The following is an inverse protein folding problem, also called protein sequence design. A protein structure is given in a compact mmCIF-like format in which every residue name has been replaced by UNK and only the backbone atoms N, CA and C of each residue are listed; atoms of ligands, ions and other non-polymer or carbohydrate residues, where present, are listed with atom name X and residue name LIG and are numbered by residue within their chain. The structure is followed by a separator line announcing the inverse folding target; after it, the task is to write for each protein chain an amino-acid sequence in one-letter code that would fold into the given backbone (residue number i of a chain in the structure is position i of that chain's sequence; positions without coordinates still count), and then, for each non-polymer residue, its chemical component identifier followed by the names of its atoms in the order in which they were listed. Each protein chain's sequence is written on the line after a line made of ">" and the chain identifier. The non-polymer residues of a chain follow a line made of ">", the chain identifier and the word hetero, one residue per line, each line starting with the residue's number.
data_IF_112399911716
#
_entry.id   IF_112399911716
#
_cell.length_a   1.000
_cell.length_b   1.000
_cell.length_c   1.000
_cell.angle_alpha   90.00
_cell.angle_beta   90.00
_cell.angle_gamma   90.00
#
_symmetry.space_group_name_H-M   'P 1'
#
loop_
_entity.id
_entity.type
_entity.pdbx_description
1 polymer ?
#
# COMPACT_ATOMS: atom_id res chain seq x y z
N UNK A 1 -28.80 56.92 23.02
CA UNK A 1 -27.88 55.65 23.00
C UNK A 1 -27.96 55.00 22.13
N UNK A 2 -26.43 54.69 21.16
CA UNK A 2 -25.89 54.21 20.48
C UNK A 2 -25.26 53.04 20.64
N UNK A 3 -25.84 51.78 20.01
CA UNK A 3 -25.20 50.70 19.81
C UNK A 3 -24.44 50.40 18.73
N UNK A 4 -23.58 50.17 18.84
CA UNK A 4 -22.24 49.76 18.07
C UNK A 4 -21.68 48.51 18.68
N UNK A 5 -21.21 47.66 16.78
CA UNK A 5 -20.24 46.73 16.57
C UNK A 5 -19.32 47.52 15.30
N UNK A 6 -18.76 48.81 16.04
CA UNK A 6 -17.62 49.38 15.14
C UNK A 6 -18.93 50.30 14.13
N UNK A 7 -19.97 49.62 13.90
CA UNK A 7 -21.10 50.46 13.18
C UNK A 7 -22.34 50.73 14.01
N UNK A 8 -22.89 52.45 13.87
CA UNK A 8 -23.80 52.62 14.89
C UNK A 8 -25.00 51.86 14.04
N UNK A 9 -25.69 50.83 14.76
CA UNK A 9 -26.85 49.95 14.64
C UNK A 9 -28.24 50.52 14.83
N UNK A 10 -28.22 51.50 16.27
CA UNK A 10 -29.43 52.41 16.69
C UNK A 10 -29.14 53.65 17.55
N UNK A 11 -29.45 54.33 17.01
CA UNK A 11 -29.89 55.89 17.58
C UNK A 11 -31.18 55.87 18.20
N UNK A 12 -31.64 56.50 19.77
CA UNK A 12 -33.04 56.09 19.90
C UNK A 12 -32.66 57.45 21.52
N UNK A 13 -33.32 58.72 21.31
CA UNK A 13 -33.76 59.27 22.72
C UNK A 13 -34.55 59.00 23.59
N UNK A 14 -33.84 58.74 24.82
CA UNK A 14 -34.52 58.02 25.75
C UNK A 14 -35.28 58.81 26.96
N UNK A 15 -36.14 59.19 27.83
CA UNK A 15 -36.76 59.75 28.67
C UNK A 15 -35.86 59.26 30.13
N UNK A 16 -35.43 60.22 30.93
CA UNK A 16 -34.53 60.07 32.28
C UNK A 16 -35.86 58.75 32.77
N UNK A 17 -34.86 57.80 33.51
CA UNK A 17 -35.20 56.34 33.87
C UNK A 17 -35.87 55.56 33.21
N UNK A 18 -36.10 55.93 31.75
CA UNK A 18 -36.87 54.51 30.87
C UNK A 18 -35.64 54.24 30.30
N UNK A 19 -36.60 52.80 29.33
CA UNK A 19 -35.80 51.83 29.26
C UNK A 19 -35.42 52.15 27.36
N UNK A 20 -34.20 51.51 26.76
CA UNK A 20 -33.70 51.47 25.15
C UNK A 20 -34.59 50.47 25.09
N UNK A 21 -34.95 49.99 23.69
CA UNK A 21 -35.14 49.24 23.03
C UNK A 21 -33.97 48.53 21.96
N UNK A 22 -33.70 47.63 22.39
CA UNK A 22 -32.49 46.90 21.10
C UNK A 22 -32.99 46.87 19.88
N UNK A 23 -31.74 46.99 18.66
CA UNK A 23 -31.78 46.14 17.63
C UNK A 23 -32.16 45.19 17.60
N UNK A 24 -32.52 44.59 16.63
CA UNK A 24 -32.12 43.20 15.98
C UNK A 24 -30.77 42.45 16.27
N UNK A 25 -30.68 41.41 16.52
CA UNK A 25 -29.28 40.93 16.76
C UNK A 25 -28.63 41.19 15.99
N UNK A 26 -27.24 41.48 16.27
CA UNK A 26 -26.34 41.99 14.68
C UNK A 26 -25.53 40.69 14.33
N UNK A 27 -25.10 40.66 12.83
CA UNK A 27 -24.33 39.03 12.72
C UNK A 27 -22.74 39.77 12.26
N UNK A 28 -22.41 38.49 12.44
CA UNK A 28 -20.76 38.69 12.39
C UNK A 28 -20.03 37.34 11.92
N UNK A 29 -19.71 37.24 10.47
CA UNK A 29 -19.16 35.99 9.93
C UNK A 29 -18.21 35.42 11.14
N UNK A 30 -18.34 34.23 11.23
CA UNK A 30 -17.70 33.56 12.20
C UNK A 30 -18.12 33.34 13.60
N UNK A 31 -18.84 34.23 13.54
CA UNK A 31 -19.52 34.39 15.59
C UNK A 31 -21.04 34.60 15.65
N UNK A 32 -20.76 34.02 16.87
CA UNK A 32 -21.86 34.14 17.57
C UNK A 32 -22.31 35.34 18.27
N UNK A 33 -23.33 35.73 18.01
CA UNK A 33 -23.79 37.62 19.23
C UNK A 33 -24.35 36.64 20.77
N UNK A 34 -23.71 36.79 21.51
CA UNK A 34 -23.59 36.49 23.03
C UNK A 34 -24.55 37.75 23.55
N UNK A 35 -24.75 38.49 23.21
CA UNK A 35 -25.59 40.17 24.00
C UNK A 35 -24.67 41.29 24.07
N UNK A 36 -25.43 42.00 24.75
CA UNK A 36 -24.73 43.66 24.61
C UNK A 36 -23.84 43.67 26.48
N UNK A 37 -22.60 44.46 25.88
CA UNK A 37 -22.10 44.90 26.91
C UNK A 37 -22.35 45.60 28.37
N UNK A 38 -23.51 46.13 28.18
CA UNK A 38 -24.35 46.85 29.61
C UNK A 38 -25.97 46.84 28.81
N UNK A 39 -26.62 46.63 30.28
CA UNK A 39 -27.92 46.71 30.70
C UNK A 39 -28.30 48.30 29.90
N UNK A 40 -29.68 48.54 29.31
CA UNK A 40 -29.54 49.29 28.53
C UNK A 40 -31.31 49.89 29.04
N UNK A 41 -31.30 49.84 30.40
CA UNK A 41 -32.84 49.73 31.28
C UNK A 41 -32.51 50.86 32.04
N UNK A 42 -33.47 51.65 32.77
CA UNK A 42 -33.51 52.58 34.05
C UNK A 42 -32.11 54.03 33.05
N UNK A 43 -32.54 54.18 31.94
CA UNK A 43 -30.99 55.27 30.86
C UNK A 43 -31.14 56.40 32.02
N UNK A 44 -30.26 57.21 32.65
CA UNK A 44 -30.22 58.13 33.74
C UNK A 44 -29.45 59.16 32.65
N UNK A 45 -28.57 58.60 31.69
CA UNK A 45 -27.26 59.49 31.15
C UNK A 45 -27.33 59.01 29.77
N UNK A 46 -26.36 59.68 28.92
CA UNK A 46 -26.28 59.04 27.46
C UNK A 46 -25.40 57.73 27.50
N UNK A 47 -26.00 56.94 26.91
CA UNK A 47 -25.19 55.20 27.08
C UNK A 47 -24.89 54.70 25.41
N UNK A 48 -23.66 54.22 25.53
CA UNK A 48 -23.13 53.66 24.72
C UNK A 48 -22.81 52.11 24.70
N UNK A 49 -23.42 51.11 24.15
CA UNK A 49 -23.75 49.95 24.20
C UNK A 49 -23.49 48.95 23.33
N UNK A 50 -22.61 48.01 22.93
CA UNK A 50 -22.08 47.39 22.10
C UNK A 50 -21.81 45.79 22.44
N UNK A 51 -22.32 45.36 21.11
CA UNK A 51 -22.68 43.95 20.96
C UNK A 51 -21.31 42.99 20.86
N UNK A 52 -21.68 42.14 22.14
CA UNK A 52 -20.36 40.96 22.42
C UNK A 52 -20.99 39.98 21.55
N UNK A 53 -19.42 39.36 21.20
CA UNK A 53 -19.68 37.90 20.50
C UNK A 53 -18.40 36.99 20.65
N UNK A 54 -18.58 36.11 20.53
CA UNK A 54 -17.83 34.38 20.75
C UNK A 54 -17.44 34.40 19.12
N UNK A 55 -16.29 33.92 19.36
CA UNK A 55 -15.63 32.77 17.69
C UNK A 55 -16.36 31.80 17.81
N UNK A 56 -16.57 31.54 16.60
CA UNK A 56 -17.12 29.76 16.49
C UNK A 56 -16.32 29.06 15.96
N UNK A 57 -16.19 27.65 17.02
CA UNK A 57 -15.25 26.61 16.74
C UNK A 57 -16.13 25.47 15.98
N UNK A 58 -15.03 24.62 15.13
CA UNK A 58 -15.65 23.64 14.23
C UNK A 58 -14.58 22.70 14.93
N UNK A 59 -15.21 21.51 14.70
CA UNK A 59 -14.91 19.69 14.91
C UNK A 59 -13.68 19.45 13.68
N UNK A 60 -12.45 19.40 13.77
CA UNK A 60 -11.91 18.73 12.63
C UNK A 60 -11.40 17.15 13.65
N UNK A 61 -11.83 16.36 12.53
CA UNK A 61 -11.56 15.16 12.65
C UNK A 61 -10.77 14.35 11.89
N UNK A 62 -9.38 13.26 12.22
CA UNK A 62 -8.17 12.88 11.34
C UNK A 62 -8.96 11.40 11.41
N UNK A 63 -8.97 10.78 10.09
CA UNK A 63 -9.42 9.29 10.05
C UNK A 63 -8.10 8.79 9.22
N UNK A 64 -8.11 7.10 9.99
CA UNK A 64 -7.76 6.14 8.92
C UNK A 64 -8.62 5.99 7.89
N UNK A 65 -7.92 5.14 6.73
CA UNK A 65 -8.50 4.62 5.90
C UNK A 65 -10.19 3.70 6.17
N UNK A 66 -9.93 3.17 6.86
CA UNK A 66 -11.05 2.06 7.94
C UNK A 66 -12.12 2.46 8.81
N UNK A 67 -12.03 4.02 8.77
CA UNK A 67 -12.19 5.06 9.47
C UNK A 67 -11.68 5.33 11.04
N UNK A 68 -11.08 4.52 11.55
CA UNK A 68 -10.67 4.75 13.16
C UNK A 68 -9.81 6.22 13.00
N UNK A 69 -10.72 6.68 14.22
CA UNK A 69 -10.33 8.10 14.46
C UNK A 69 -8.35 8.13 14.88
N UNK A 70 -7.91 8.91 14.30
CA UNK A 70 -6.29 9.21 14.63
C UNK A 70 -6.32 10.48 15.41
N UNK A 71 -7.19 11.52 15.39
CA UNK A 71 -7.22 12.64 15.88
C UNK A 71 -8.45 13.72 16.18
N UNK A 72 -9.10 13.92 16.83
CA UNK A 72 -10.11 14.93 17.24
C UNK A 72 -9.67 16.18 17.06
N UNK A 73 -9.73 17.90 16.89
CA UNK A 73 -9.66 18.94 17.68
C UNK A 73 -10.75 19.98 17.31
N UNK A 74 -11.17 21.07 18.28
CA UNK A 74 -11.50 22.08 18.03
C UNK A 74 -10.82 23.25 17.31
N UNK A 75 -11.67 23.48 16.26
CA UNK A 75 -10.10 25.00 15.99
C UNK A 75 -11.96 26.13 15.50
N UNK A 76 -10.74 27.11 15.99
CA UNK A 76 -11.78 28.69 15.68
C UNK A 76 -12.19 28.77 14.27
N UNK A 77 -13.01 29.23 14.36
CA UNK A 77 -13.49 29.75 12.98
C UNK A 77 -12.42 30.30 11.80
N UNK A 78 -12.19 30.04 10.51
CA UNK A 78 -10.89 30.66 9.93
C UNK A 78 -9.31 30.41 10.48
N UNK A 79 -9.48 29.33 11.37
CA UNK A 79 -8.12 29.06 11.82
C UNK A 79 -7.85 27.69 10.94
N UNK A 80 -6.46 27.19 11.61
CA UNK A 80 -6.44 25.69 10.72
C UNK A 80 -6.04 24.58 11.56
N UNK A 81 -6.46 23.66 11.17
CA UNK A 81 -6.07 22.30 12.05
C UNK A 81 -4.83 22.00 11.61
N UNK A 82 -4.10 21.06 12.80
CA UNK A 82 -2.79 20.53 12.45
C UNK A 82 -3.14 18.99 12.62
N UNK A 83 -2.57 18.66 11.68
CA UNK A 83 -3.00 16.78 11.44
C UNK A 83 -1.67 16.12 12.58
N UNK A 84 -2.36 14.70 12.98
CA UNK A 84 -1.54 13.92 13.67
C UNK A 84 -0.69 13.25 12.70
N UNK A 85 0.68 12.81 13.08
CA UNK A 85 1.13 11.86 12.78
C UNK A 85 1.09 11.05 11.57
N UNK A 86 1.97 10.92 10.91
CA UNK A 86 1.47 10.13 9.65
C UNK A 86 0.94 8.88 10.05
N UNK A 87 -0.16 8.03 9.55
CA UNK A 87 -0.57 6.94 9.85
C UNK A 87 0.17 5.69 8.83
N UNK A 88 0.21 4.75 9.54
CA UNK A 88 0.87 3.38 8.88
C UNK A 88 -0.24 2.30 8.25
N UNK A 89 0.33 1.88 7.22
CA UNK A 89 -1.02 0.19 6.87
C UNK A 89 0.25 0.19 6.08
N UNK A 90 0.26 -1.72 6.42
CA UNK A 90 0.99 -2.53 5.94
C UNK A 90 0.95 -2.90 4.68
N UNK A 91 1.89 -2.56 3.69
CA UNK A 91 1.94 -3.00 1.90
C UNK A 91 1.52 -1.63 1.20
N UNK A 92 1.83 -0.35 2.13
CA UNK A 92 0.66 0.51 2.13
C UNK A 92 1.74 2.01 2.10
N UNK A 93 2.18 2.72 1.30
CA UNK A 93 2.70 4.10 1.70
C UNK A 93 1.57 5.22 1.93
N UNK A 94 1.66 5.77 2.85
CA UNK A 94 0.92 7.17 2.97
C UNK A 94 1.62 8.65 2.16
N UNK A 95 0.43 8.69 1.68
CA UNK A 95 0.21 9.93 -0.08
C UNK A 95 0.06 11.25 0.54
N UNK A 96 -1.06 11.04 1.64
CA UNK A 96 -1.36 12.49 2.54
C UNK A 96 -2.91 12.59 2.71
N UNK A 97 -3.29 13.31 2.88
CA UNK A 97 -5.15 13.62 3.56
C UNK A 97 -6.07 14.09 2.05
N UNK A 98 -7.38 13.35 2.53
CA UNK A 98 -8.37 13.66 1.40
C UNK A 98 -8.82 15.00 0.93
N UNK A 99 -7.97 15.75 2.34
CA UNK A 99 -8.68 17.10 2.07
C UNK A 99 -8.16 17.74 2.56
N UNK A 100 -8.14 19.75 2.20
CA UNK A 100 -7.52 20.43 3.14
C UNK A 100 -8.42 20.50 4.31
N UNK A 101 -6.96 21.00 5.52
CA UNK A 101 -7.62 21.60 6.39
C UNK A 101 -7.66 22.87 7.16
N UNK A 102 -6.97 23.67 6.33
CA UNK A 102 -6.90 25.07 6.36
C UNK A 102 -8.07 26.15 6.75
N UNK A 103 -7.81 27.28 7.06
CA UNK A 103 -9.32 28.25 6.98
C UNK A 103 -10.49 27.49 7.11
N UNK A 104 -10.90 26.87 8.63
CA UNK A 104 -12.15 25.71 8.91
C UNK A 104 -12.86 26.84 9.03
N UNK A 105 -14.70 26.93 8.31
CA UNK A 105 -15.85 27.31 8.68
C UNK A 105 -16.39 26.44 8.78
N UNK A 106 -16.54 25.31 9.22
CA UNK A 106 -17.60 24.25 9.01
C UNK A 106 -16.73 22.99 9.78
N UNK A 107 -17.22 22.33 10.37
CA UNK A 107 -16.85 20.90 11.02
C UNK A 107 -16.27 19.87 9.72
N UNK A 108 -15.45 19.39 9.82
CA UNK A 108 -14.58 18.54 8.84
C UNK A 108 -14.21 17.28 9.42
N UNK A 109 -14.08 16.15 8.21
CA UNK A 109 -13.64 14.94 8.52
C UNK A 109 -12.33 14.68 7.23
N UNK A 110 -11.35 14.31 7.57
CA UNK A 110 -10.00 14.64 6.47
C UNK A 110 -9.78 12.92 6.69
N UNK A 111 -9.55 12.30 5.95
CA UNK A 111 -8.91 10.75 5.29
C UNK A 111 -7.92 10.70 4.99
N UNK A 112 -7.35 9.90 5.51
CA UNK A 112 -5.88 9.22 5.58
C UNK A 112 -5.64 8.58 3.84
N UNK A 113 -5.19 8.99 2.95
CA UNK A 113 -4.69 8.03 1.34
C UNK A 113 -3.31 7.48 1.24
N UNK A 114 -3.54 6.52 0.67
CA UNK A 114 -2.36 5.53 1.08
C UNK A 114 -2.51 5.03 -0.59
N UNK A 115 -1.13 5.01 -1.11
CA UNK A 115 -0.58 3.99 -2.30
C UNK A 115 -0.60 2.42 -2.13
N UNK A 116 -0.57 1.86 -3.03
CA UNK A 116 -0.72 0.34 -2.33
C UNK A 116 0.90 0.12 -3.15
N UNK A 117 2.15 -0.55 -2.22
CA UNK A 117 3.63 -0.39 -2.41
C UNK A 117 3.47 -1.80 -3.62
N UNK A 118 4.69 -1.75 -4.70
CA UNK A 118 4.79 -2.34 -5.93
C UNK A 118 6.42 -2.80 -5.40
N UNK A 119 6.35 -4.12 -5.96
CA UNK A 119 7.74 -5.01 -5.63
C UNK A 119 8.38 -5.31 -7.13
N UNK A 120 9.59 -5.29 -7.22
CA UNK A 120 10.25 -5.98 -8.43
C UNK A 120 10.63 -7.43 -8.01
N UNK A 121 10.14 -8.20 -9.34
CA UNK A 121 10.05 -10.01 -9.10
C UNK A 121 10.85 -10.27 -10.43
N UNK A 122 12.67 -10.91 -10.21
CA UNK A 122 13.62 -10.47 -11.27
C UNK A 122 13.63 -12.47 -11.30
N UNK A 123 12.91 -13.02 -12.42
CA UNK A 123 13.55 -14.42 -12.52
C UNK A 123 15.37 -14.51 -13.36
N UNK A 124 15.97 -15.73 -13.19
CA UNK A 124 16.74 -15.50 -14.09
C UNK A 124 17.23 -16.73 -13.97
N UNK A 125 17.88 -16.85 -15.50
CA UNK A 125 18.22 -18.21 -15.61
C UNK A 125 19.81 -18.71 -14.39
N UNK A 126 20.41 -19.93 -14.80
CA UNK A 126 21.44 -20.81 -13.64
C UNK A 126 22.26 -19.67 -13.91
N UNK A 127 22.91 -18.96 -14.98
CA UNK A 127 24.31 -18.20 -15.23
C UNK A 127 24.19 -16.74 -14.84
N UNK A 128 22.46 -16.72 -14.00
CA UNK A 128 22.12 -14.94 -14.08
C UNK A 128 21.55 -14.47 -15.14
N UNK A 129 21.24 -14.90 -16.25
CA UNK A 129 20.58 -14.22 -17.42
C UNK A 129 19.46 -13.65 -16.98
N UNK A 130 19.00 -12.57 -17.22
CA UNK A 130 17.39 -12.31 -16.97
C UNK A 130 16.62 -12.37 -18.06
N UNK A 131 15.72 -13.70 -17.21
CA UNK A 131 14.55 -13.95 -18.31
C UNK A 131 13.21 -13.50 -18.24
N UNK A 132 13.02 -12.56 -17.21
CA UNK A 132 11.63 -12.14 -17.01
C UNK A 132 12.30 -11.11 -15.51
N UNK A 133 11.26 -9.80 -15.85
CA UNK A 133 11.26 -8.93 -14.57
C UNK A 133 9.84 -8.08 -14.76
N UNK A 134 9.42 -7.71 -13.50
CA UNK A 134 7.89 -7.72 -13.59
C UNK A 134 7.43 -6.76 -12.53
N UNK A 135 6.70 -5.60 -12.33
CA UNK A 135 6.07 -5.53 -10.63
C UNK A 135 4.87 -5.54 -10.41
N UNK A 136 5.00 -6.08 -9.02
CA UNK A 136 3.69 -6.85 -8.70
C UNK A 136 3.62 -5.87 -7.33
N UNK A 137 2.11 -6.12 -7.01
CA UNK A 137 1.74 -5.14 -5.68
C UNK A 137 1.65 -6.03 -4.73
N UNK A 138 1.71 -5.71 -3.25
CA UNK A 138 1.98 -6.09 -1.89
C UNK A 138 0.96 -7.32 -2.24
N UNK A 139 1.54 -8.10 -1.82
CA UNK A 139 0.44 -9.24 -1.62
C UNK A 139 -0.13 -10.18 -2.82
N UNK A 140 0.44 -10.24 -3.90
CA UNK A 140 -0.08 -10.61 -4.79
C UNK A 140 1.09 -11.41 -5.51
N UNK A 141 0.62 -12.03 -6.77
CA UNK A 141 1.54 -13.21 -7.07
C UNK A 141 2.50 -12.91 -8.72
N UNK A 142 3.99 -13.36 -8.66
CA UNK A 142 4.08 -13.35 -10.04
C UNK A 142 3.83 -14.29 -10.85
N UNK A 143 4.13 -13.97 -12.20
CA UNK A 143 3.42 -15.19 -13.00
C UNK A 143 5.15 -15.20 -13.70
N UNK A 144 5.71 -16.73 -13.91
CA UNK A 144 6.49 -16.73 -14.63
C UNK A 144 6.97 -16.66 -16.03
N UNK A 145 8.14 -16.73 -16.55
CA UNK A 145 8.36 -16.95 -17.87
C UNK A 145 8.02 -18.23 -18.61
N UNK A 146 8.09 -18.26 -19.72
CA UNK A 146 8.59 -19.84 -19.96
C UNK A 146 9.60 -20.64 -19.59
N UNK A 147 9.58 -21.89 -19.63
CA UNK A 147 9.91 -23.01 -19.04
C UNK A 147 11.97 -22.65 -19.65
N UNK A 148 12.66 -22.38 -18.90
CA UNK A 148 13.53 -21.97 -19.69
C UNK A 148 14.77 -23.34 -19.98
N UNK A 149 15.74 -23.44 -20.96
CA UNK A 149 16.45 -24.50 -21.66
C UNK A 149 17.50 -24.63 -21.52
N UNK A 150 18.19 -25.70 -20.92
CA UNK A 150 19.81 -25.55 -20.37
C UNK A 150 20.49 -27.09 -21.55
N UNK A 151 20.94 -26.75 -22.15
CA UNK A 151 21.82 -28.17 -22.89
C UNK A 151 22.02 -29.14 -22.09
N UNK A 152 21.92 -30.39 -22.01
CA UNK A 152 22.33 -31.66 -20.73
C UNK A 152 21.51 -31.68 -19.69
N UNK A 153 20.95 -30.59 -19.26
CA UNK A 153 20.18 -30.21 -18.37
C UNK A 153 18.20 -30.49 -18.53
N UNK A 154 17.46 -30.93 -17.24
CA UNK A 154 16.22 -31.15 -17.81
C UNK A 154 15.59 -29.76 -16.52
N UNK A 155 15.09 -28.46 -16.70
CA UNK A 155 14.49 -27.46 -15.84
C UNK A 155 13.32 -28.32 -15.10
N UNK A 156 13.55 -28.01 -13.73
CA UNK A 156 13.17 -28.37 -12.39
C UNK A 156 12.40 -27.67 -12.04
N UNK A 157 11.96 -26.44 -11.74
CA UNK A 157 11.07 -25.60 -11.54
C UNK A 157 12.16 -24.47 -10.40
N UNK A 158 12.02 -23.60 -10.02
CA UNK A 158 12.08 -22.29 -9.84
C UNK A 158 12.80 -22.86 -8.11
N UNK A 159 13.93 -21.77 -7.67
CA UNK A 159 14.10 -22.10 -6.54
C UNK A 159 13.81 -21.49 -5.01
N UNK A 160 12.30 -20.60 -5.19
CA UNK A 160 11.22 -20.34 -4.48
C UNK A 160 10.07 -19.66 -5.23
N UNK A 161 9.32 -19.24 -4.09
CA UNK A 161 8.07 -19.56 -4.34
C UNK A 161 8.08 -18.04 -4.70
N UNK A 162 6.42 -17.82 -5.27
CA UNK A 162 6.71 -16.51 -6.29
C UNK A 162 5.59 -16.01 -6.27
N UNK A 163 4.30 -16.62 -5.02
CA UNK A 163 3.71 -15.84 -4.45
C UNK A 163 3.49 -15.15 -3.20
N UNK A 164 2.64 -14.47 -3.38
CA UNK A 164 2.12 -13.10 -1.67
C UNK A 164 3.62 -12.26 -1.51
N UNK A 165 3.89 -11.53 -2.70
CA UNK A 165 5.05 -10.71 -2.52
C UNK A 165 4.79 -9.78 -1.80
N UNK A 166 6.01 -9.77 -1.18
CA UNK A 166 6.15 -8.57 0.09
C UNK A 166 7.51 -7.65 0.09
N UNK A 167 8.20 -7.92 -0.96
CA UNK A 167 9.69 -7.40 -0.79
C UNK A 167 10.09 -7.88 -2.52
N UNK A 168 11.32 -6.98 -2.82
CA UNK A 168 11.68 -7.14 -4.19
C UNK A 168 12.17 -8.86 -3.84
N UNK A 169 12.19 -9.44 -5.08
CA UNK A 169 12.51 -10.91 -5.35
C UNK A 169 13.10 -11.26 -6.49
N UNK A 170 14.20 -12.26 -6.12
CA UNK A 170 14.55 -12.90 -7.30
C UNK A 170 14.44 -14.24 -7.01
N UNK A 171 14.36 -14.89 -8.50
CA UNK A 171 13.67 -16.24 -8.38
C UNK A 171 14.86 -16.98 -9.41
N UNK A 172 15.36 -18.02 -9.34
CA UNK A 172 16.23 -18.97 -10.11
C UNK A 172 15.92 -19.79 -10.91
N UNK A 173 16.26 -20.23 -11.60
CA UNK A 173 15.73 -21.51 -12.59
C UNK A 173 16.79 -22.35 -11.86
N UNK A 174 16.45 -23.80 -11.37
CA UNK A 174 16.84 -25.13 -10.97
C UNK A 174 16.99 -26.28 -12.26
N UNK A 175 17.47 -27.00 -12.19
CA UNK A 175 18.56 -27.65 -13.88
C UNK A 175 18.75 -29.21 -12.52
N UNK A 176 18.51 -30.16 -13.15
CA UNK A 176 19.22 -31.05 -13.04
C UNK A 176 20.11 -31.87 -14.18
N UNK A 177 21.06 -32.60 -14.37
CA UNK A 177 21.50 -33.24 -15.70
C UNK A 177 21.12 -34.09 -15.91
N UNK A 178 20.92 -34.36 -17.27
CA UNK A 178 20.33 -35.50 -17.70
C UNK A 178 21.19 -36.71 -17.58
N UNK A 179 20.81 -37.49 -17.73
CA UNK A 179 21.38 -39.19 -16.99
C UNK A 179 22.08 -39.03 -16.02
N UNK A 180 21.98 -38.51 -14.88
CA UNK A 180 22.45 -38.42 -13.14
C UNK A 180 21.03 -38.84 -12.69
N UNK A 181 21.22 -40.25 -12.59
CA UNK A 181 19.91 -40.62 -11.79
C UNK A 181 20.17 -40.95 -10.45
N UNK A 182 21.18 -40.98 -10.20
CA UNK A 182 21.69 -41.58 -8.61
C UNK A 182 21.76 -39.73 -7.83
N UNK A 183 21.90 -38.53 -8.57
CA UNK A 183 21.42 -37.89 -8.31
C UNK A 183 23.22 -37.17 -7.48
N UNK A 184 24.10 -37.80 -8.15
CA UNK A 184 25.67 -37.43 -7.09
C UNK A 184 26.35 -36.12 -8.10
N UNK A 185 25.67 -35.58 -9.28
CA UNK A 185 26.21 -34.48 -9.98
C UNK A 185 26.67 -34.39 -11.37
N UNK A 186 27.46 -35.89 -11.55
CA UNK A 186 28.10 -36.34 -12.58
C UNK A 186 27.18 -37.69 -13.44
N UNK A 187 27.26 -37.52 -14.73
CA UNK A 187 27.01 -39.14 -15.39
C UNK A 187 28.55 -40.07 -15.68
N UNK A 188 27.85 -40.62 -14.56
CA UNK A 188 28.42 -42.09 -14.89
C UNK A 188 28.48 -43.17 -15.32
N UNK A 189 29.24 -44.13 -15.28
CA UNK A 189 28.46 -45.33 -15.80
C UNK A 189 27.37 -46.22 -14.83
N UNK A 190 27.39 -45.90 -13.48
CA UNK A 190 26.23 -46.30 -12.65
C UNK A 190 25.19 -45.90 -13.26
N UNK A 191 24.93 -44.92 -13.40
CA UNK A 191 23.63 -44.13 -14.09
C UNK A 191 23.32 -44.52 -14.99
N UNK A 192 24.12 -44.54 -16.39
CA UNK A 192 23.98 -45.25 -17.78
C UNK A 192 23.53 -46.85 -17.38
N UNK A 193 24.15 -47.87 -16.12
CA UNK A 193 23.55 -49.15 -16.37
C UNK A 193 22.46 -49.15 -15.82
N UNK A 194 21.76 -47.90 -14.46
CA UNK A 194 20.71 -48.09 -13.50
C UNK A 194 19.70 -47.47 -15.05
N UNK A 195 19.72 -46.44 -15.92
CA UNK A 195 19.33 -46.63 -16.65
C UNK A 195 18.74 -47.48 -17.33
N UNK A 196 19.66 -48.94 -18.22
CA UNK A 196 19.54 -49.37 -18.83
C UNK A 196 18.75 -50.32 -18.33
N UNK A 197 18.71 -50.55 -16.74
CA UNK A 197 18.53 -51.61 -15.92
C UNK A 197 16.55 -51.32 -15.68
N UNK A 198 16.23 -49.76 -15.90
CA UNK A 198 14.78 -48.87 -16.14
C UNK A 198 14.24 -49.61 -17.38
N UNK A 199 15.18 -49.15 -18.33
CA UNK A 199 14.42 -49.84 -20.19
C UNK A 199 14.20 -51.25 -20.26
N UNK A 200 14.96 -51.77 -19.17
CA UNK A 200 14.85 -53.78 -19.04
C UNK A 200 14.04 -53.92 -18.12
N UNK A 201 12.22 -53.40 -17.50
CA UNK A 201 12.39 -53.48 -16.92
C UNK A 201 12.40 -54.27 -15.22
N UNK A 202 13.92 -53.99 -15.31
CA UNK A 202 14.91 -54.76 -13.45
C UNK A 202 14.48 -53.60 -12.79
N UNK A 203 14.35 -52.41 -12.91
CA UNK A 203 14.30 -51.37 -11.60
C UNK A 203 12.92 -50.68 -12.25
N UNK A 204 12.14 -49.82 -11.28
CA UNK A 204 10.97 -49.08 -11.43
C UNK A 204 12.31 -47.75 -12.35
N UNK A 205 11.04 -47.45 -12.88
CA UNK A 205 11.56 -45.83 -13.26
C UNK A 205 11.15 -44.72 -12.25
N UNK A 206 12.01 -44.10 -11.68
CA UNK A 206 11.91 -43.29 -10.21
C UNK A 206 11.78 -41.82 -10.78
N UNK A 207 12.61 -41.22 -11.92
CA UNK A 207 12.56 -40.44 -12.69
C UNK A 207 12.66 -39.79 -14.01
N UNK A 208 11.73 -40.28 -13.92
CA UNK A 208 11.69 -40.18 -16.07
C UNK A 208 12.39 -39.06 -16.65
N UNK A 209 11.92 -38.11 -16.30
CA UNK A 209 12.46 -36.69 -16.61
C UNK A 209 14.66 -36.58 -17.31
N UNK A 210 14.84 -37.45 -16.15
CA UNK A 210 16.12 -37.52 -15.97
C UNK A 210 16.66 -38.43 -16.59
N UNK A 211 15.80 -39.55 -16.68
CA UNK A 211 16.44 -40.97 -17.08
C UNK A 211 15.86 -41.34 -19.09
N UNK A 212 15.05 -40.18 -19.11
CA UNK A 212 14.76 -40.43 -20.67
C UNK A 212 15.58 -38.85 -21.11
N UNK A 213 17.14 -39.43 -21.89
CA UNK A 213 18.29 -38.36 -22.05
C UNK A 213 18.26 -37.56 -23.31
N UNK A 214 17.13 -38.58 -24.37
CA UNK A 214 16.86 -38.25 -25.44
C UNK A 214 15.57 -37.05 -25.76
N UNK A 215 14.98 -37.08 -24.57
CA UNK A 215 13.85 -36.72 -24.81
C UNK A 215 12.50 -37.17 -25.68
N UNK A 216 12.59 -37.98 -25.76
CA UNK A 216 11.68 -38.85 -26.66
C UNK A 216 10.07 -39.42 -26.00
N UNK A 217 10.14 -39.20 -24.64
CA UNK A 217 8.96 -39.89 -23.76
C UNK A 217 9.46 -40.55 -23.38
N UNK A 218 10.31 -42.10 -23.68
CA UNK A 218 10.27 -43.07 -23.15
C UNK A 218 11.85 -43.87 -22.92
N UNK A 219 11.89 -44.54 -21.97
CA UNK A 219 12.80 -45.01 -21.20
C UNK A 219 13.69 -46.22 -22.08
N UNK A 220 14.67 -45.86 -22.61
CA UNK A 220 14.91 -47.24 -23.75
C UNK A 220 16.39 -47.43 -23.56
N UNK A 221 16.90 -48.21 -24.21
CA UNK A 221 18.62 -49.04 -24.45
C UNK A 221 19.51 -47.25 -25.21
N UNK A 222 18.53 -46.37 -25.85
CA UNK A 222 19.42 -45.59 -26.68
C UNK A 222 19.78 -44.73 -25.37
N UNK A 223 18.52 -43.98 -24.08
CA UNK A 223 19.12 -43.41 -23.31
C UNK A 223 20.44 -43.70 -22.34
N UNK A 224 20.24 -45.47 -21.66
CA UNK A 224 21.81 -45.46 -21.44
C UNK A 224 22.60 -45.77 -22.41
N UNK A 225 22.61 -45.36 -23.49
CA UNK A 225 23.84 -45.38 -24.62
C UNK A 225 24.20 -43.98 -24.92
N UNK A 226 23.43 -43.02 -24.60
CA UNK A 226 23.18 -41.89 -24.55
C UNK A 226 24.11 -41.11 -23.02
N UNK A 227 23.54 -41.53 -21.98
CA UNK A 227 24.19 -41.37 -20.81
C UNK A 227 25.86 -41.69 -20.24
N UNK A 228 25.82 -43.05 -21.32
CA UNK A 228 27.15 -43.79 -21.30
C UNK A 228 28.06 -43.19 -22.19
N UNK A 229 27.69 -42.17 -23.11
CA UNK A 229 28.53 -41.25 -24.27
C UNK A 229 29.32 -40.28 -23.01
N UNK A 230 28.24 -39.76 -22.97
CA UNK A 230 28.13 -38.65 -21.59
C UNK A 230 29.64 -38.76 -20.50
N UNK A 231 29.64 -40.18 -19.59
CA UNK A 231 30.17 -40.21 -19.06
C UNK A 231 31.57 -40.78 -19.34
N UNK A 232 31.38 -40.81 -20.71
CA UNK A 232 32.92 -41.37 -21.04
C UNK A 232 33.58 -39.98 -22.30
N UNK A 233 32.47 -38.52 -22.04
CA UNK A 233 33.33 -37.77 -22.80
C UNK A 233 33.51 -37.70 -24.28
N UNK A 234 32.46 -38.63 -24.74
CA UNK A 234 32.52 -38.69 -25.80
C UNK A 234 31.39 -37.82 -26.99
N UNK A 235 31.86 -36.64 -27.13
CA UNK A 235 30.83 -35.70 -28.06
C UNK A 235 30.95 -36.38 -29.39
N UNK A 236 28.90 -35.61 -29.30
CA UNK A 236 28.60 -35.86 -30.52
C UNK A 236 29.04 -35.31 -32.13
#
# INVERSE_FOLDING_TARGET
>A
MLFRSGTVLKTQEVQYGGDAEAPADPTRTGYTFTGWDKAFTNITADLVVTSQYEINTYTVTFKDWDGTVLKTQEVQHGGDAEAPADPTRVGYTFTGWDKEFTNITADLVVTAQYEINTYTVTFKDWDGTVLKTQEVQYGGDAEAPADPTRVGYTFTGWDKAFTNITADLVVTAQYEMLGDVDGDGNVSMADALTILRMAMDILPVENQQIADVDGDGFITSMDALLALRFAMHIEQ
#
